data_IF_202207237353
#
_entry.id   IF_202207237353
#
_cell.length_a   1.000
_cell.length_b   1.000
_cell.length_c   1.000
_cell.angle_alpha   90.00
_cell.angle_beta   90.00
_cell.angle_gamma   90.00
#
_symmetry.space_group_name_H-M   'P 1'
#
loop_
_entity.id
_entity.type
_entity.pdbx_description
1 polymer ?
#
# COMPACT_ATOMS: atom_id res chain seq x y z
N UNK A 1 12.56 -15.51 17.96
CA UNK A 1 11.08 -15.40 17.56
C UNK A 1 10.29 -14.57 17.67
N UNK A 2 10.86 -12.86 17.30
CA UNK A 2 10.71 -11.76 17.17
C UNK A 2 10.56 -11.08 15.87
N UNK A 3 11.31 -11.34 15.13
CA UNK A 3 11.55 -11.19 13.51
C UNK A 3 10.25 -11.58 12.76
N UNK A 4 9.18 -12.70 13.24
CA UNK A 4 8.17 -12.90 12.61
C UNK A 4 6.96 -12.74 12.71
N UNK A 5 6.97 -12.07 14.09
CA UNK A 5 5.38 -11.20 14.18
C UNK A 5 5.98 -9.96 13.42
N UNK A 6 7.08 -9.21 13.35
CA UNK A 6 7.20 -8.12 12.07
C UNK A 6 6.84 -8.04 11.12
N UNK A 7 7.63 -9.12 10.67
CA UNK A 7 7.42 -9.48 9.29
C UNK A 7 6.38 -10.10 8.45
N UNK A 8 5.39 -10.83 10.15
CA UNK A 8 4.21 -11.08 9.48
C UNK A 8 3.03 -9.99 9.54
N UNK A 9 3.22 -8.77 10.16
CA UNK A 9 2.85 -7.44 10.17
C UNK A 9 2.76 -6.79 8.96
N UNK A 10 4.23 -7.16 7.96
CA UNK A 10 4.78 -6.82 6.91
C UNK A 10 4.25 -7.40 6.32
N UNK A 11 3.96 -8.53 6.14
CA UNK A 11 3.53 -9.25 4.92
C UNK A 11 1.17 -9.00 5.14
N UNK A 12 1.10 -9.17 6.05
CA UNK A 12 -0.59 -8.36 6.51
C UNK A 12 -0.61 -7.54 5.37
N UNK A 13 0.51 -6.68 5.98
CA UNK A 13 -0.08 -5.05 4.99
C UNK A 13 0.47 -5.31 3.49
N UNK A 14 1.22 -5.39 3.41
CA UNK A 14 1.26 -6.47 1.60
C UNK A 14 0.15 -6.72 0.96
N UNK A 15 -0.42 -7.73 1.74
CA UNK A 15 -1.76 -8.53 0.92
C UNK A 15 -2.70 -7.72 1.29
N UNK A 16 -3.06 -6.88 2.25
CA UNK A 16 -3.98 -5.96 2.30
C UNK A 16 -4.01 -4.63 1.44
N UNK A 17 -3.07 -3.89 1.02
CA UNK A 17 -2.70 -3.54 -0.05
C UNK A 17 -3.05 -3.65 -1.37
N UNK A 18 -2.83 -4.95 -1.38
CA UNK A 18 -2.78 -5.53 -2.68
C UNK A 18 -4.05 -6.72 -3.04
N UNK A 19 -5.06 -6.23 -1.91
CA UNK A 19 -6.28 -7.37 -2.20
C UNK A 19 -7.22 -5.96 -2.26
N UNK A 20 -7.92 -6.33 -3.76
CA UNK A 20 -9.33 -5.26 -3.90
C UNK A 20 -10.60 -5.68 -3.23
N UNK A 21 -11.14 -4.19 -2.19
CA UNK A 21 -12.45 -4.93 -1.81
C UNK A 21 -13.35 -5.46 -2.80
N UNK A 22 -13.94 -6.41 -2.38
CA UNK A 22 -14.92 -7.65 -2.89
C UNK A 22 -14.28 -9.11 -3.59
N UNK A 23 -12.50 -8.88 -3.46
CA UNK A 23 -12.11 -10.18 -4.35
C UNK A 23 -12.46 -11.21 -3.03
N UNK A 24 -12.75 -10.77 -1.76
CA UNK A 24 -12.70 -12.12 -0.61
C UNK A 24 -14.48 -12.22 -0.24
N UNK A 25 -15.10 -13.27 -0.79
CA UNK A 25 -16.57 -13.52 -0.54
C UNK A 25 -16.94 -13.50 0.44
N UNK A 26 -15.84 -13.87 1.38
CA UNK A 26 -16.58 -14.10 2.75
C UNK A 26 -15.99 -12.47 3.76
N UNK A 27 -15.68 -11.91 3.62
CA UNK A 27 -14.70 -10.31 3.47
C UNK A 27 -14.58 -9.32 2.79
N UNK A 28 -16.35 -8.88 2.02
CA UNK A 28 -15.96 -7.93 0.84
C UNK A 28 -15.43 -6.70 1.53
N UNK A 29 -15.60 -6.24 2.43
CA UNK A 29 -14.92 -5.09 3.15
C UNK A 29 -13.24 -5.06 2.59
N UNK A 30 -12.22 -6.18 2.77
CA UNK A 30 -10.78 -6.52 2.67
C UNK A 30 -10.52 -5.80 2.10
N UNK A 31 -9.65 -5.15 1.94
CA UNK A 31 -8.64 -4.77 1.13
C UNK A 31 -8.56 -3.08 1.34
N UNK A 32 -7.79 -2.65 -0.22
CA UNK A 32 -7.61 -1.01 -0.45
C UNK A 32 -7.81 -1.18 -1.39
N UNK A 33 -9.02 0.10 -1.78
CA UNK A 33 -9.46 1.00 -3.04
C UNK A 33 -8.45 1.77 -3.65
N UNK A 34 -7.17 1.17 -3.60
CA UNK A 34 -5.75 1.93 -4.62
C UNK A 34 -6.13 1.53 -6.08
N UNK A 35 -6.40 0.49 -6.13
CA UNK A 35 -6.77 0.20 -7.95
C UNK A 35 -7.76 0.98 -8.68
N UNK A 36 -8.56 1.59 -7.86
CA UNK A 36 -9.74 2.72 -8.48
C UNK A 36 -9.37 4.21 -8.91
N UNK A 37 -7.67 4.46 -8.26
CA UNK A 37 -7.41 5.66 -8.43
C UNK A 37 -6.31 5.61 -9.33
N UNK A 38 -5.95 4.13 -10.21
CA UNK A 38 -4.88 4.25 -11.48
C UNK A 38 -5.50 4.78 -12.53
N UNK A 39 -6.52 5.16 -12.88
CA UNK A 39 -7.38 5.98 -13.87
C UNK A 39 -7.14 7.20 -13.99
N UNK A 40 -6.92 7.70 -12.64
CA UNK A 40 -7.30 9.10 -12.05
C UNK A 40 -6.33 10.32 -12.28
N UNK A 41 -6.09 11.36 -12.85
CA UNK A 41 -4.93 12.34 -12.56
C UNK A 41 -4.89 12.54 -11.13
N UNK A 42 -3.03 12.17 -10.80
CA UNK A 42 -2.90 12.70 -9.42
C UNK A 42 -2.90 14.03 -9.45
N UNK A 43 -4.42 14.64 -9.04
CA UNK A 43 -4.15 15.76 -8.11
C UNK A 43 -4.26 15.61 -6.51
N UNK A 44 -3.79 17.12 -5.87
CA UNK A 44 -3.99 16.95 -4.23
C UNK A 44 -4.86 16.60 -3.63
N UNK A 45 -6.17 16.30 -4.18
CA UNK A 45 -7.64 15.70 -3.56
C UNK A 45 -7.62 14.19 -3.55
N UNK A 46 -6.81 13.55 -4.92
CA UNK A 46 -6.69 12.41 -5.57
C UNK A 46 -5.70 12.17 -4.35
N UNK A 47 -4.62 12.70 -3.77
CA UNK A 47 -3.93 12.06 -3.20
C UNK A 47 -4.16 11.93 -1.56
N UNK A 48 -5.11 13.43 -1.33
CA UNK A 48 -5.60 13.05 0.51
C UNK A 48 -6.51 11.74 0.23
N UNK A 49 -7.51 11.87 -0.30
CA UNK A 49 -7.96 10.74 -0.75
C UNK A 49 -7.39 9.34 -0.63
N UNK A 50 -6.79 8.93 -1.11
CA UNK A 50 -5.97 7.89 -0.84
C UNK A 50 -4.87 7.48 -0.12
N UNK A 51 -4.43 8.70 0.46
CA UNK A 51 -3.83 8.74 1.81
C UNK A 51 -4.87 7.90 3.07
N UNK A 52 -5.79 8.88 2.92
CA UNK A 52 -6.83 8.57 3.86
C UNK A 52 -7.80 7.00 3.40
N UNK A 53 -7.97 6.37 2.35
CA UNK A 53 -8.38 5.47 1.91
C UNK A 53 -7.19 4.35 2.66
N UNK A 54 -6.15 4.45 2.51
CA UNK A 54 -5.06 3.58 2.84
C UNK A 54 -5.02 3.28 4.49
N UNK A 55 -5.49 4.79 5.14
CA UNK A 55 -5.11 4.98 6.83
C UNK A 55 -6.48 4.06 7.06
N UNK A 56 -7.61 4.09 6.97
CA UNK A 56 -8.77 3.91 7.36
C UNK A 56 -8.92 2.33 7.52
N UNK A 57 -8.25 1.79 6.32
CA UNK A 57 -7.91 0.08 5.81
C UNK A 57 -7.09 -0.62 6.90
N UNK A 58 -5.82 0.21 6.96
CA UNK A 58 -5.00 -0.29 8.09
C UNK A 58 -5.63 0.05 9.84
N UNK A 59 -6.14 0.62 10.17
CA UNK A 59 -6.54 0.99 11.36
C UNK A 59 -7.76 -0.15 11.61
N UNK A 60 -8.31 -0.70 10.38
CA UNK A 60 -9.82 -1.51 10.71
C UNK A 60 -8.42 -3.01 10.58
N UNK A 61 -8.21 -3.08 10.02
CA UNK A 61 -7.62 -4.43 9.27
C UNK A 61 -6.14 -4.94 9.81
N UNK A 62 -5.61 -3.77 10.66
CA UNK A 62 -4.17 -4.01 11.35
C UNK A 62 -3.94 -3.42 12.64
N UNK A 63 -5.03 -3.99 13.60
CA UNK A 63 -4.71 -3.30 14.78
C UNK A 63 -3.28 -3.57 15.97
N UNK A 64 -2.43 -4.28 15.09
CA UNK A 64 -0.95 -4.96 15.71
C UNK A 64 -0.25 -3.28 15.86
N UNK A 65 -0.32 -2.39 14.64
CA UNK A 65 0.57 -1.27 14.74
C UNK A 65 -0.01 -0.15 14.87
N UNK A 66 0.56 0.99 15.37
CA UNK A 66 0.15 2.27 15.41
C UNK A 66 0.45 2.77 13.80
N UNK A 67 -0.26 3.48 13.38
CA UNK A 67 0.47 3.94 12.08
C UNK A 67 0.44 5.73 12.44
N UNK A 68 1.63 5.60 12.27
CA UNK A 68 2.16 7.27 12.23
C UNK A 68 2.07 7.95 11.44
N UNK A 69 2.48 7.89 10.03
CA UNK A 69 1.99 8.10 9.02
C UNK A 69 1.98 7.80 7.38
N UNK A 70 1.05 8.07 6.57
CA UNK A 70 1.00 7.59 4.57
C UNK A 70 1.50 8.78 3.86
N UNK A 71 2.17 8.81 3.43
CA UNK A 71 2.27 9.48 2.03
C UNK A 71 3.04 8.71 0.78
N UNK A 72 1.80 9.07 0.06
CA UNK A 72 2.03 9.26 -1.65
C UNK A 72 2.97 9.74 -2.43
N UNK A 73 3.90 9.33 -3.38
CA UNK A 73 5.20 10.08 -3.83
C UNK A 73 4.80 9.63 -5.71
N UNK A 74 4.39 10.31 -6.43
CA UNK A 74 4.90 10.33 -7.81
C UNK A 74 5.83 9.99 -7.59
N UNK A 75 6.91 8.66 -8.50
CA UNK A 75 8.32 8.67 -8.77
C UNK A 75 8.79 8.72 -10.32
N UNK A 76 7.82 8.45 -11.10
CA UNK A 76 7.84 9.00 -12.78
C UNK A 76 6.78 10.39 -13.04
N UNK A 77 7.08 11.35 -13.72
CA UNK A 77 7.18 12.46 -14.82
C UNK A 77 5.85 11.92 -15.33
N UNK A 78 5.84 10.90 -15.41
CA UNK A 78 4.93 10.64 -16.23
C UNK A 78 3.52 9.65 -15.87
N UNK A 79 3.69 9.88 -14.63
CA UNK A 79 2.59 9.06 -14.05
C UNK A 79 2.55 7.95 -13.60
N UNK A 80 3.40 6.82 -14.24
CA UNK A 80 3.42 4.81 -14.12
C UNK A 80 4.15 4.46 -13.37
N UNK A 81 4.28 5.43 -11.86
CA UNK A 81 4.53 4.91 -10.64
C UNK A 81 4.05 5.62 -9.48
N UNK A 82 3.58 4.64 -8.47
CA UNK A 82 2.96 5.77 -6.94
C UNK A 82 3.92 4.59 -6.27
N UNK A 83 4.82 5.48 -4.85
CA UNK A 83 5.02 5.10 -4.35
C UNK A 83 4.32 5.06 -2.54
N UNK A 84 4.30 4.11 -1.92
CA UNK A 84 3.40 4.72 -0.99
C UNK A 84 3.96 4.21 0.57
N UNK A 85 4.32 5.31 1.09
CA UNK A 85 5.67 5.37 2.42
C UNK A 85 4.35 5.37 3.54
N UNK A 86 4.28 3.94 3.92
CA UNK A 86 3.46 3.93 5.65
C UNK A 86 5.27 3.74 6.58
N UNK A 87 4.73 4.72 7.59
CA UNK A 87 5.50 4.58 8.81
C UNK A 87 4.58 4.36 9.98
N UNK A 88 5.13 3.37 10.21
CA UNK A 88 3.93 2.98 11.60
C UNK A 88 4.85 2.52 13.07
N UNK A 89 4.32 2.37 14.18
CA UNK A 89 5.20 1.55 15.04
C UNK A 89 4.41 0.30 15.53
N UNK A 90 5.36 -0.91 15.87
CA UNK A 90 4.60 -2.14 16.23
C UNK A 90 4.39 -1.95 17.91
N UNK A 91 3.00 -2.25 17.99
CA UNK A 91 2.46 -2.09 19.71
C UNK A 91 2.86 -2.51 20.63
N UNK A 92 3.24 -3.80 20.35
CA UNK A 92 3.93 -4.75 21.47
C UNK A 92 5.64 -4.53 21.26
N UNK A 93 6.42 -4.25 20.30
CA UNK A 93 7.56 -4.04 20.79
C UNK A 93 7.85 -2.40 21.22
N UNK A 94 7.36 -1.67 20.69
CA UNK A 94 7.22 -0.29 20.26
C UNK A 94 8.77 0.17 19.79
N UNK A 95 8.43 -0.92 18.34
CA UNK A 95 9.46 -0.50 17.52
C UNK A 95 8.89 0.30 16.20
N UNK A 96 10.02 1.32 15.96
CA UNK A 96 9.34 1.97 14.69
C UNK A 96 9.78 1.56 13.75
N UNK A 97 8.70 1.18 12.38
CA UNK A 97 9.61 1.16 11.20
C UNK A 97 8.88 1.16 9.86
N UNK A 98 9.30 1.08 8.64
CA UNK A 98 8.38 1.44 7.71
C UNK A 98 8.49 0.89 6.47
N UNK A 99 7.49 0.81 5.72
CA UNK A 99 7.61 0.11 4.36
C UNK A 99 7.02 1.31 3.16
N UNK A 100 7.70 0.89 2.20
CA UNK A 100 7.58 1.69 0.80
C UNK A 100 6.73 0.13 -0.28
N UNK A 101 5.47 0.52 -0.69
CA UNK A 101 4.97 -0.56 -1.24
C UNK A 101 4.84 0.49 -2.74
N UNK A 102 5.27 0.12 -3.38
CA UNK A 102 5.64 0.64 -5.26
C UNK A 102 4.24 -0.17 -5.55
N UNK A 103 3.51 1.21 -5.98
CA UNK A 103 2.41 0.84 -7.21
C UNK A 103 2.68 1.50 -8.57
N UNK A 104 2.30 0.06 -9.58
CA UNK A 104 2.26 0.73 -10.68
C UNK A 104 1.16 0.97 -11.48
N UNK A 105 1.19 2.14 -12.13
CA UNK A 105 -0.15 2.54 -12.54
C UNK A 105 0.09 2.15 -13.78
N UNK A 106 -0.19 0.72 -14.22
CA UNK A 106 -0.52 0.32 -15.84
C UNK A 106 -1.14 0.62 -16.63
N UNK A 107 -0.91 1.88 -17.54
CA UNK A 107 -1.46 2.02 -18.84
C UNK A 107 -1.11 0.51 -19.40
N UNK A 108 -2.49 0.02 -19.73
CA UNK A 108 -2.35 -1.08 -20.14
C UNK A 108 -2.11 -1.24 -21.48
N UNK A 109 -0.98 -1.31 -21.72
CA UNK A 109 -0.05 -2.58 -22.99
C UNK A 109 1.39 -2.37 -22.66
N UNK A 110 2.00 -3.94 -23.02
CA UNK A 110 2.86 -4.35 -23.14
C UNK A 110 4.24 -4.60 -22.16
N UNK A 111 4.52 -5.11 -21.15
CA UNK A 111 5.78 -5.81 -20.31
C UNK A 111 6.60 -6.30 -21.81
N UNK A 112 7.77 -5.25 -21.84
CA UNK A 112 8.95 -6.40 -22.50
C UNK A 112 9.54 -6.75 -21.44
N UNK A 113 9.49 -8.04 -21.32
CA UNK A 113 10.24 -9.03 -20.31
C UNK A 113 11.96 -8.67 -20.76
N UNK A 114 12.57 -7.42 -20.05
CA UNK A 114 14.04 -7.12 -20.19
C UNK A 114 14.36 -6.43 -19.36
N UNK A 115 14.61 -6.74 -17.80
CA UNK A 115 15.82 -6.27 -17.04
C UNK A 115 16.41 -7.08 -16.09
N UNK A 116 16.72 -8.38 -16.79
CA UNK A 116 18.18 -8.74 -15.77
C UNK A 116 19.21 -8.37 -16.43
N UNK A 117 20.00 -7.52 -15.67
CA UNK A 117 21.26 -7.10 -15.67
C UNK A 117 22.08 -8.52 -16.06
N UNK A 118 22.93 -8.59 -17.10
CA UNK A 118 24.29 -9.86 -17.58
C UNK A 118 25.61 -9.98 -15.67
#
# INVERSE_FOLDING_TARGET
>A
MMVSAEEDIRQSLTILLRTRPGERVMQPDYGCGIYRYVFDIMDANLEANLQDEIRQAILFFEPRIRLDAVTVTVRDSLGGRLDITIVYTVRATNNRSNIVFPFYLNEGTLVPADAAPT
#
